data_IF_966995598392
#
_entry.id   IF_966995598392
#
_cell.length_a   1.000
_cell.length_b   1.000
_cell.length_c   1.000
_cell.angle_alpha   90.00
_cell.angle_beta   90.00
_cell.angle_gamma   90.00
#
_symmetry.space_group_name_H-M   'P 1'
#
loop_
_entity.id
_entity.type
_entity.pdbx_description
1 polymer ?
#
# COMPACT_ATOMS: atom_id res chain seq x y z
N UNK A 1 2.73 -6.84 3.27
CA UNK A 1 3.23 -5.68 4.51
C UNK A 1 3.16 -6.69 5.76
N UNK A 2 1.93 -7.63 6.12
CA UNK A 2 2.17 -8.75 7.23
C UNK A 2 3.71 -9.03 7.64
N UNK A 3 3.86 -9.46 6.09
CA UNK A 3 5.04 -10.80 6.14
C UNK A 3 6.47 -10.19 6.59
N UNK A 4 6.56 -8.50 5.71
CA UNK A 4 7.49 -7.72 6.18
C UNK A 4 7.63 -7.41 7.69
N UNK A 5 6.92 -6.46 7.37
CA UNK A 5 6.82 -6.05 9.15
C UNK A 5 6.58 -7.01 10.36
N UNK A 6 6.26 -8.47 10.16
CA UNK A 6 5.93 -9.14 10.97
C UNK A 6 7.31 -9.91 11.09
N UNK A 7 8.16 -9.71 10.32
CA UNK A 7 9.61 -10.45 10.42
C UNK A 7 10.30 -9.68 10.84
N UNK A 8 10.06 -8.42 11.65
CA UNK A 8 10.92 -7.57 12.33
C UNK A 8 10.07 -7.26 13.64
N UNK A 9 8.33 -7.33 13.57
CA UNK A 9 7.84 -6.81 14.84
C UNK A 9 6.65 -8.16 14.56
N UNK A 10 7.58 -9.44 15.92
CA UNK A 10 6.47 -10.19 16.73
C UNK A 10 5.15 -10.02 16.98
N UNK A 11 4.70 -8.80 17.20
CA UNK A 11 3.28 -8.82 17.44
C UNK A 11 2.21 -8.57 16.36
N UNK A 12 3.00 -7.77 15.51
CA UNK A 12 2.08 -8.36 13.95
C UNK A 12 2.20 -9.20 13.07
N UNK A 13 3.15 -10.15 13.64
CA UNK A 13 3.20 -11.79 12.86
C UNK A 13 1.94 -12.75 14.09
N UNK A 14 2.05 -12.43 15.38
CA UNK A 14 1.27 -12.79 15.94
C UNK A 14 -0.43 -12.65 15.52
N UNK A 15 -0.45 -11.21 15.69
CA UNK A 15 -1.84 -10.37 15.00
C UNK A 15 -2.05 -11.34 13.46
N UNK A 16 -1.29 -11.79 12.61
CA UNK A 16 -1.48 -11.85 11.16
C UNK A 16 -1.60 -13.62 11.46
N UNK A 17 -1.74 -14.19 12.95
CA UNK A 17 -1.64 -15.84 12.82
C UNK A 17 -3.50 -15.64 12.88
N UNK A 18 -3.59 -14.78 14.16
CA UNK A 18 -5.20 -15.22 14.45
C UNK A 18 -6.17 -14.52 13.82
N UNK A 19 -5.39 -13.13 12.73
CA UNK A 19 -6.40 -12.72 11.59
C UNK A 19 -6.54 -13.85 10.79
N UNK A 20 -5.42 -14.94 10.49
CA UNK A 20 -5.93 -16.00 9.40
C UNK A 20 -6.85 -17.58 9.90
N UNK A 21 -6.66 -17.17 11.71
CA UNK A 21 -7.48 -18.55 12.19
C UNK A 21 -8.84 -17.57 11.98
N UNK A 22 -9.11 -16.65 12.54
CA UNK A 22 -10.33 -15.98 12.18
C UNK A 22 -11.20 -15.99 10.70
N UNK A 23 -10.19 -15.66 9.92
CA UNK A 23 -11.00 -15.85 8.69
C UNK A 23 -10.99 -17.33 8.50
N UNK A 24 -10.57 -18.06 8.64
CA UNK A 24 -10.86 -19.78 8.30
C UNK A 24 -12.23 -20.18 9.18
N UNK A 25 -12.24 -19.68 10.73
CA UNK A 25 -13.69 -19.84 11.16
C UNK A 25 -14.75 -19.26 10.76
N UNK A 26 -14.68 -18.02 9.86
CA UNK A 26 -15.50 -17.40 8.95
C UNK A 26 -15.72 -18.15 7.93
N UNK A 27 -14.83 -18.81 7.07
CA UNK A 27 -15.06 -19.44 5.97
C UNK A 27 -16.24 -20.41 6.40
N UNK A 28 -15.77 -21.40 6.99
CA UNK A 28 -16.01 -22.29 8.03
C UNK A 28 -18.45 -22.36 8.38
N UNK A 29 -18.25 -21.03 9.17
CA UNK A 29 -19.15 -20.63 9.44
C UNK A 29 -20.00 -20.13 8.31
N UNK A 30 -19.54 -19.34 7.32
CA UNK A 30 -19.95 -19.02 6.15
C UNK A 30 -20.71 -19.94 5.66
N UNK A 31 -20.06 -21.14 5.67
CA UNK A 31 -20.44 -22.31 4.54
C UNK A 31 -21.70 -23.29 5.46
N UNK A 32 -22.02 -22.84 6.70
CA UNK A 32 -23.28 -23.20 7.40
C UNK A 32 -24.46 -22.41 7.57
N UNK A 33 -24.18 -21.24 6.76
CA UNK A 33 -24.76 -19.91 6.93
C UNK A 33 -25.19 -19.72 8.11
N UNK A 34 -24.16 -19.63 8.89
CA UNK A 34 -24.05 -19.00 10.63
C UNK A 34 -22.80 -18.09 10.13
N UNK A 35 -23.29 -16.68 9.64
CA UNK A 35 -21.66 -15.98 9.55
C UNK A 35 -21.23 -15.28 11.08
N UNK A 36 -20.23 -15.37 11.27
CA UNK A 36 -19.76 -14.74 12.76
C UNK A 36 -19.71 -12.76 12.29
N UNK A 37 -20.11 -12.38 13.37
CA UNK A 37 -20.67 -10.78 13.10
C UNK A 37 -19.35 -10.26 13.44
N UNK A 38 -19.26 -8.62 13.35
CA UNK A 38 -17.91 -8.14 14.22
C UNK A 38 -16.68 -8.20 13.14
N UNK A 39 -16.46 -7.46 13.25
CA UNK A 39 -14.48 -6.79 12.65
C UNK A 39 -13.47 -7.70 13.67
N UNK A 40 -12.05 -7.49 13.30
CA UNK A 40 -11.19 -7.32 13.77
C UNK A 40 -10.32 -6.10 13.68
N UNK A 41 -10.49 -5.69 15.01
CA UNK A 41 -9.35 -4.30 14.68
C UNK A 41 -7.70 -4.56 14.32
N UNK A 42 -6.93 -4.10 13.29
CA UNK A 42 -5.69 -4.52 12.95
C UNK A 42 -4.35 -3.99 13.28
N UNK A 43 -3.58 -3.66 13.93
CA UNK A 43 -2.80 -2.63 13.95
C UNK A 43 -1.44 -3.15 12.98
N UNK A 44 -1.58 -3.58 12.41
CA UNK A 44 -1.19 -3.57 11.06
C UNK A 44 -1.30 -1.97 10.00
N UNK A 45 -1.98 -1.45 10.51
CA UNK A 45 -2.62 -0.35 9.49
C UNK A 45 -2.21 0.88 10.51
N UNK A 46 -1.85 0.97 11.51
CA UNK A 46 -0.96 1.64 12.51
C UNK A 46 0.31 1.69 13.31
N UNK A 47 1.27 1.13 12.74
CA UNK A 47 2.18 0.32 12.63
C UNK A 47 3.23 1.69 11.26
N UNK A 48 4.37 2.45 12.18
CA UNK A 48 4.92 2.92 11.06
C UNK A 48 5.41 2.88 10.35
N UNK A 49 5.81 1.53 9.74
CA UNK A 49 6.53 1.24 8.23
C UNK A 49 4.97 1.04 7.26
N UNK A 50 3.39 0.51 7.75
CA UNK A 50 2.90 0.56 7.12
C UNK A 50 2.91 1.34 6.01
N UNK A 51 2.56 2.56 6.59
CA UNK A 51 2.63 3.43 5.64
C UNK A 51 4.10 3.90 4.40
N UNK A 52 5.12 3.69 5.15
CA UNK A 52 6.23 4.06 4.64
C UNK A 52 6.22 2.31 3.60
N UNK A 53 6.38 2.03 3.91
CA UNK A 53 6.22 0.42 3.09
C UNK A 53 5.14 1.07 1.38
N UNK A 54 4.24 1.73 1.50
CA UNK A 54 2.90 2.24 0.59
C UNK A 54 3.77 3.36 -0.43
N UNK A 55 4.57 3.65 0.12
CA UNK A 55 5.16 5.34 -0.54
C UNK A 55 6.19 4.71 -1.17
N UNK A 56 7.12 3.68 -0.81
CA UNK A 56 8.75 3.79 -1.15
C UNK A 56 8.52 3.33 -2.88
N UNK A 57 7.26 2.84 -3.08
CA UNK A 57 7.26 2.58 -5.01
C UNK A 57 6.99 4.03 -5.46
N UNK A 58 6.33 5.26 -5.26
CA UNK A 58 5.35 6.69 -5.52
C UNK A 58 7.19 7.29 -5.31
N UNK A 59 7.35 7.02 -4.54
CA UNK A 59 8.29 7.61 -4.41
C UNK A 59 9.70 8.02 -5.23
N UNK A 60 9.73 6.83 -6.15
CA UNK A 60 11.32 5.92 -6.25
C UNK A 60 10.88 6.55 -7.92
N UNK A 61 9.27 6.10 -8.20
CA UNK A 61 8.84 6.56 -9.37
C UNK A 61 9.15 8.09 -9.88
N UNK A 62 8.49 9.05 -8.74
CA UNK A 62 8.69 10.20 -9.05
C UNK A 62 10.28 10.61 -9.07
N UNK A 63 11.39 10.30 -8.15
CA UNK A 63 12.51 10.64 -8.46
C UNK A 63 13.10 10.66 -9.20
N UNK A 64 12.94 9.36 -10.18
CA UNK A 64 13.68 8.64 -11.40
C UNK A 64 12.68 9.68 -12.34
N UNK A 65 11.40 10.24 -12.66
CA UNK A 65 10.80 10.95 -13.75
C UNK A 65 11.58 12.30 -13.03
N UNK A 66 11.59 12.78 -11.93
CA UNK A 66 13.06 13.99 -11.56
C UNK A 66 14.04 13.99 -12.49
N UNK A 67 14.70 12.90 -12.43
CA UNK A 67 15.99 12.57 -12.50
C UNK A 67 15.75 12.55 -14.30
N UNK A 68 14.83 12.30 -15.23
CA UNK A 68 14.87 12.03 -16.26
C UNK A 68 15.78 10.64 -16.59
N UNK A 69 15.88 9.65 -15.44
CA UNK A 69 15.78 8.48 -16.08
C UNK A 69 16.00 7.85 -17.04
N UNK A 70 16.27 6.94 -17.87
CA UNK A 70 15.54 6.49 -19.27
C UNK A 70 15.11 5.55 -18.97
N UNK A 71 14.74 4.51 -17.51
CA UNK A 71 14.09 3.38 -17.25
C UNK A 71 12.98 3.67 -16.74
N UNK A 72 12.25 5.17 -16.42
CA UNK A 72 11.63 5.69 -15.47
C UNK A 72 10.14 4.79 -15.69
N UNK A 73 9.92 5.08 -17.28
CA UNK A 73 8.64 3.90 -17.44
C UNK A 73 8.82 2.64 -17.74
N UNK A 74 9.57 1.48 -17.39
CA UNK A 74 9.90 0.88 -17.42
C UNK A 74 9.62 -0.11 -15.91
N UNK A 75 10.45 0.63 -15.27
CA UNK A 75 10.48 0.57 -13.68
C UNK A 75 8.17 1.42 -13.16
N UNK A 76 7.95 2.26 -13.84
CA UNK A 76 6.69 1.95 -13.23
C UNK A 76 5.31 0.92 -13.54
N UNK A 77 6.13 0.25 -14.35
CA UNK A 77 5.75 -0.56 -15.08
C UNK A 77 4.10 -0.57 -15.64
N UNK A 78 3.51 0.45 -15.97
CA UNK A 78 2.49 0.66 -16.29
C UNK A 78 2.20 0.44 -17.95
N UNK A 79 1.39 -0.47 -18.49
CA UNK A 79 0.87 -0.08 -19.86
C UNK A 79 0.85 1.02 -20.71
N UNK A 80 0.65 2.17 -19.97
CA UNK A 80 0.19 3.67 -20.99
C UNK A 80 1.48 4.30 -20.15
N UNK A 81 2.15 5.26 -20.52
CA UNK A 81 3.21 6.05 -20.17
C UNK A 81 2.54 7.24 -19.39
N UNK A 82 1.09 7.71 -20.28
CA UNK A 82 0.36 8.55 -19.46
C UNK A 82 -0.31 8.76 -18.23
N UNK A 83 -0.22 7.13 -17.74
CA UNK A 83 -0.73 6.90 -16.13
C UNK A 83 0.79 7.67 -15.19
N UNK A 84 1.83 7.20 -15.59
CA UNK A 84 3.11 7.19 -15.14
C UNK A 84 2.88 8.87 -14.61
N UNK A 85 2.58 9.50 -16.22
CA UNK A 85 3.19 10.83 -15.89
C UNK A 85 1.93 11.34 -15.18
N UNK A 86 0.74 11.30 -15.23
CA UNK A 86 -0.49 11.37 -14.30
C UNK A 86 -0.20 11.45 -12.72
N UNK A 87 0.05 10.37 -12.12
CA UNK A 87 0.39 10.26 -11.28
C UNK A 87 1.72 10.39 -10.25
N UNK A 88 3.09 10.83 -11.00
CA UNK A 88 3.99 11.04 -10.44
C UNK A 88 4.79 12.36 -11.31
N UNK A 89 4.70 12.65 -11.99
CA UNK A 89 5.68 13.64 -12.82
C UNK A 89 4.83 14.82 -12.27
N UNK A 90 5.31 15.40 -10.90
CA UNK A 90 5.17 16.52 -10.05
C UNK A 90 5.90 18.10 -10.62
N UNK A 91 6.19 18.03 -11.89
CA UNK A 91 6.28 18.97 -12.91
C UNK A 91 5.57 20.33 -13.13
N UNK A 92 4.18 19.42 -13.27
CA UNK A 92 3.19 20.20 -13.35
C UNK A 92 2.80 20.48 -11.83
N UNK A 93 2.98 21.13 -10.87
CA UNK A 93 2.99 21.71 -9.94
C UNK A 93 2.32 23.00 -10.28
N UNK A 94 0.90 23.11 -9.82
CA UNK A 94 -0.04 23.87 -10.19
C UNK A 94 0.62 25.30 -9.67
N UNK A 95 1.82 26.24 -9.82
CA UNK A 95 2.00 27.18 -9.56
C UNK A 95 -0.04 28.30 -9.38
N UNK A 96 0.01 28.50 -7.89
CA UNK A 96 -1.01 29.48 -7.74
C UNK A 96 -0.81 30.77 -8.47
N UNK A 97 -1.40 31.33 -9.46
CA UNK A 97 -1.34 32.58 -9.83
C UNK A 97 -1.89 33.22 -8.32
N UNK A 98 -0.54 34.34 -8.08
CA UNK A 98 -0.50 35.50 -7.09
C UNK A 98 -2.10 35.76 -7.87
N UNK A 99 -3.11 36.20 -6.74
CA UNK A 99 -4.13 36.62 -6.99
C UNK A 99 -3.96 38.22 -6.80
N UNK A 100 -3.95 39.18 -7.82
CA UNK A 100 -3.82 40.28 -7.55
C UNK A 100 -4.79 40.60 -6.71
#
# INVERSE_FOLDING_TARGET
MYAFIGARDPEIAREQEVKKMREAAQRIANRINRPVKGGMETMLTKHPDYFSLQDIRPAAITTKLTNRDADAYDFAAHANPSTTHRHYDRRKVKAANATE
#
